data_IF_116962145722
#
_entry.id   IF_116962145722
#
_cell.length_a   1.000
_cell.length_b   1.000
_cell.length_c   1.000
_cell.angle_alpha   90.00
_cell.angle_beta   90.00
_cell.angle_gamma   90.00
#
_symmetry.space_group_name_H-M   'P 1'
#
loop_
_entity.id
_entity.type
_entity.pdbx_description
1 polymer ?
#
# COMPACT_ATOMS: atom_id res chain seq x y z
N UNK A 1 -13.30 -70.89 29.27
CA UNK A 1 -13.26 -69.44 29.97
C UNK A 1 -12.23 -69.27 29.16
N UNK A 2 -12.23 -68.49 29.25
CA UNK A 2 -10.81 -67.42 28.97
C UNK A 2 -9.45 -67.62 27.75
N UNK A 3 -9.10 -67.12 26.74
CA UNK A 3 -8.21 -66.94 25.86
C UNK A 3 -7.21 -66.38 26.86
N UNK A 4 -5.75 -66.97 26.24
CA UNK A 4 -4.77 -66.12 26.45
C UNK A 4 -3.50 -66.37 24.66
N UNK A 5 -3.87 -64.62 24.17
CA UNK A 5 -2.85 -64.68 23.13
C UNK A 5 -1.73 -65.04 23.14
N UNK A 6 -0.72 -65.78 22.35
CA UNK A 6 0.25 -65.75 21.96
C UNK A 6 0.72 -65.25 21.10
N UNK A 7 1.31 -64.24 20.79
CA UNK A 7 1.68 -63.35 19.88
C UNK A 7 3.35 -64.18 18.98
N UNK A 8 3.30 -64.49 17.93
CA UNK A 8 3.94 -65.00 16.90
C UNK A 8 4.98 -63.52 16.32
N UNK A 9 5.57 -62.68 16.95
CA UNK A 9 6.11 -61.74 16.85
C UNK A 9 7.50 -61.83 16.76
N UNK A 10 8.14 -62.61 16.18
CA UNK A 10 9.59 -63.00 15.62
C UNK A 10 10.18 -63.28 14.34
N UNK A 11 10.88 -62.94 13.37
CA UNK A 11 11.51 -63.16 12.15
C UNK A 11 10.70 -62.40 11.14
N UNK A 12 11.55 -61.02 11.56
CA UNK A 12 11.55 -59.89 10.16
C UNK A 12 12.78 -59.32 9.97
N UNK A 13 13.48 -59.20 9.57
CA UNK A 13 14.76 -58.75 9.59
C UNK A 13 14.72 -56.86 9.35
N UNK A 14 15.15 -56.25 10.55
CA UNK A 14 15.57 -54.69 10.64
C UNK A 14 16.49 -54.63 9.30
N UNK A 15 15.81 -54.15 8.11
CA UNK A 15 16.93 -53.82 7.45
C UNK A 15 15.67 -53.44 5.72
N UNK A 16 14.48 -53.62 5.78
CA UNK A 16 13.31 -53.16 4.73
C UNK A 16 12.56 -51.75 4.85
N UNK A 17 12.33 -50.94 6.11
CA UNK A 17 11.39 -50.33 6.68
C UNK A 17 11.56 -48.62 6.56
N UNK A 18 13.36 -48.71 6.78
CA UNK A 18 13.68 -47.55 6.08
C UNK A 18 13.58 -46.76 4.80
N UNK A 19 14.00 -47.94 3.78
CA UNK A 19 13.51 -47.46 2.26
C UNK A 19 12.46 -47.13 2.19
N UNK A 20 11.02 -47.76 2.41
CA UNK A 20 10.46 -47.79 2.33
C UNK A 20 9.47 -45.85 2.80
N UNK A 21 10.20 -45.82 4.24
CA UNK A 21 9.48 -44.38 4.61
C UNK A 21 10.14 -43.88 3.37
N UNK A 22 11.14 -43.71 3.61
CA UNK A 22 12.08 -42.53 2.08
C UNK A 22 11.28 -42.51 1.02
N UNK A 23 10.93 -44.02 0.33
CA UNK A 23 10.14 -44.05 -0.60
C UNK A 23 8.80 -43.54 -0.56
N UNK A 24 8.06 -43.26 0.43
CA UNK A 24 6.85 -42.63 0.47
C UNK A 24 7.14 -41.40 0.25
N UNK A 25 8.42 -40.83 1.06
CA UNK A 25 8.13 -38.86 1.23
C UNK A 25 8.81 -38.79 0.42
N UNK A 26 9.16 -39.51 -0.85
CA UNK A 26 9.29 -38.59 -2.55
C UNK A 26 8.39 -39.51 -3.24
N UNK A 27 7.19 -39.84 -2.73
CA UNK A 27 6.13 -40.10 -3.62
C UNK A 27 5.44 -38.73 -3.34
N UNK A 28 5.60 -37.94 -2.08
CA UNK A 28 4.47 -36.93 -2.13
C UNK A 28 4.97 -36.20 -3.36
N UNK A 29 4.08 -35.74 -4.11
CA UNK A 29 4.12 -34.63 -5.03
C UNK A 29 3.41 -33.56 -4.12
N UNK A 30 4.85 -32.93 -4.17
CA UNK A 30 4.45 -31.40 -3.70
C UNK A 30 4.50 -30.07 -4.85
N UNK A 31 4.26 -28.91 -4.34
CA UNK A 31 4.17 -27.92 -5.34
C UNK A 31 5.62 -27.22 -4.97
N UNK A 32 5.90 -26.41 -5.66
CA UNK A 32 7.16 -25.13 -4.98
C UNK A 32 6.38 -24.49 -3.61
N UNK A 33 7.39 -24.34 -3.03
CA UNK A 33 6.39 -23.32 -1.89
C UNK A 33 6.91 -22.67 -1.69
N UNK A 34 7.04 -21.39 -1.08
CA UNK A 34 8.59 -20.52 -0.40
C UNK A 34 7.51 -19.37 0.34
N UNK A 35 8.37 -18.58 1.41
CA UNK A 35 8.26 -17.51 1.87
C UNK A 35 8.69 -16.27 0.98
N UNK A 36 7.66 -15.21 1.29
CA UNK A 36 8.12 -13.92 0.56
C UNK A 36 8.56 -13.05 1.70
N UNK A 37 9.75 -12.44 1.49
CA UNK A 37 10.35 -11.43 2.15
C UNK A 37 9.21 -9.82 2.57
N UNK A 38 9.57 -9.68 4.02
CA UNK A 38 8.61 -7.90 3.91
C UNK A 38 8.72 -7.27 2.88
N UNK A 39 7.77 -6.36 2.38
CA UNK A 39 7.60 -5.43 1.40
C UNK A 39 8.87 -4.26 1.68
N UNK A 40 9.26 -3.48 0.40
CA UNK A 40 10.27 -2.56 0.48
C UNK A 40 9.01 -1.38 1.13
N UNK A 41 9.84 -0.37 1.48
CA UNK A 41 9.37 1.02 1.15
C UNK A 41 8.79 1.22 0.20
N UNK A 42 7.23 2.13 0.22
CA UNK A 42 7.08 2.78 -1.39
C UNK A 42 8.11 3.28 -1.73
N UNK A 43 8.28 3.84 -3.19
CA UNK A 43 9.33 4.45 -3.68
C UNK A 43 9.15 5.84 -3.92
N UNK A 44 7.95 6.14 -3.41
CA UNK A 44 7.67 7.79 -3.07
C UNK A 44 6.53 7.84 -1.88
N UNK A 45 6.20 8.72 -0.77
CA UNK A 45 5.17 9.35 -0.09
C UNK A 45 3.79 9.06 -0.63
N UNK A 46 3.91 9.60 -1.89
CA UNK A 46 2.65 10.23 -2.77
C UNK A 46 2.96 10.20 -4.54
N UNK A 47 1.63 10.21 -4.73
CA UNK A 47 1.99 9.94 -6.42
C UNK A 47 1.91 11.82 -6.83
N UNK A 48 3.39 11.89 -7.23
CA UNK A 48 3.08 13.25 -7.57
C UNK A 48 2.24 13.17 -9.15
N UNK A 49 1.46 14.65 -9.41
CA UNK A 49 0.65 14.40 -10.53
C UNK A 49 1.18 15.17 -11.79
N UNK A 50 2.81 15.83 -11.65
CA UNK A 50 3.07 15.89 -12.68
C UNK A 50 3.61 14.83 -13.29
N UNK A 51 4.31 13.69 -12.18
CA UNK A 51 5.12 12.58 -12.71
C UNK A 51 4.12 11.44 -13.57
N UNK A 52 4.17 11.16 -14.50
CA UNK A 52 3.37 9.62 -15.11
C UNK A 52 3.46 8.33 -14.50
N UNK A 53 3.95 8.62 -13.42
CA UNK A 53 4.53 7.13 -12.75
C UNK A 53 3.68 7.16 -11.01
N UNK A 54 3.34 5.71 -10.81
CA UNK A 54 2.23 5.67 -9.59
C UNK A 54 3.64 5.10 -8.92
N UNK A 55 3.56 5.37 -7.55
CA UNK A 55 5.08 4.79 -6.91
C UNK A 55 4.18 3.16 -6.52
N UNK A 56 5.69 2.83 -6.20
CA UNK A 56 5.91 1.15 -6.25
C UNK A 56 6.70 0.53 -5.19
N UNK A 57 5.77 -0.17 -4.76
CA UNK A 57 7.28 -1.29 -4.25
C UNK A 57 6.96 -2.35 -4.17
N UNK A 58 7.92 -3.43 -3.72
CA UNK A 58 8.45 -4.73 -3.86
C UNK A 58 8.70 -5.97 -3.25
N UNK A 59 8.68 -6.64 -3.14
CA UNK A 59 9.06 -7.69 -2.41
C UNK A 59 9.66 -9.07 -3.04
N UNK A 60 10.76 -9.75 -2.88
CA UNK A 60 11.27 -10.64 -2.94
C UNK A 60 11.15 -12.01 -2.49
N UNK A 61 10.98 -13.35 -3.02
CA UNK A 61 11.18 -14.43 -1.79
C UNK A 61 12.33 -14.73 -1.37
N UNK A 62 12.30 -15.05 -0.06
CA UNK A 62 13.03 -15.72 0.86
C UNK A 62 14.14 -17.01 0.47
N UNK A 63 15.21 -16.52 0.26
CA UNK A 63 15.81 -17.86 -0.90
C UNK A 63 16.22 -19.25 -0.15
N UNK A 64 16.16 -19.03 1.15
CA UNK A 64 16.78 -20.11 1.99
C UNK A 64 15.12 -20.82 2.55
N UNK A 65 13.98 -20.06 2.14
CA UNK A 65 12.42 -20.67 2.71
C UNK A 65 12.29 -21.75 1.63
N UNK A 66 12.61 -21.72 0.29
CA UNK A 66 12.33 -22.43 -0.73
C UNK A 66 12.72 -23.80 -0.87
N UNK A 67 11.09 -24.50 -0.60
CA UNK A 67 10.89 -25.74 -0.98
C UNK A 67 10.77 -26.08 -2.55
N UNK A 68 11.82 -26.78 -2.40
CA UNK A 68 11.91 -27.20 -4.52
C UNK A 68 10.78 -28.38 -4.33
N UNK A 69 9.79 -28.76 -5.54
CA UNK A 69 8.48 -29.36 -5.77
C UNK A 69 9.68 -30.45 -5.80
N UNK A 70 8.93 -31.62 -5.65
CA UNK A 70 8.85 -32.82 -6.02
C UNK A 70 7.77 -33.93 -6.08
N UNK A 71 8.19 -35.22 -6.75
CA UNK A 71 7.38 -36.27 -7.81
C UNK A 71 7.51 -35.51 -9.01
N UNK A 72 6.33 -36.16 -9.87
CA UNK A 72 6.46 -35.97 -11.42
C UNK A 72 5.21 -34.79 -11.52
N UNK A 73 4.33 -34.32 -10.75
CA UNK A 73 2.92 -33.67 -11.04
C UNK A 73 3.41 -32.06 -11.29
N UNK A 74 4.14 -31.66 -10.72
CA UNK A 74 4.39 -29.95 -10.39
C UNK A 74 5.59 -29.85 -11.14
N UNK A 75 5.28 -28.51 -11.63
CA UNK A 75 6.65 -28.21 -12.23
C UNK A 75 7.82 -27.86 -11.21
N UNK A 76 8.89 -27.45 -11.74
CA UNK A 76 10.49 -27.44 -11.01
C UNK A 76 10.00 -25.84 -11.31
N UNK A 77 10.18 -25.38 -9.85
CA UNK A 77 10.05 -24.28 -8.91
C UNK A 77 11.27 -23.05 -10.07
N UNK A 78 10.78 -22.00 -10.28
CA UNK A 78 11.21 -20.55 -11.25
C UNK A 78 12.24 -20.48 -10.12
N UNK A 79 13.46 -19.61 -11.06
CA UNK A 79 14.78 -18.92 -10.47
C UNK A 79 14.42 -17.70 -9.03
N UNK A 80 14.67 -18.04 -8.28
CA UNK A 80 14.84 -17.05 -7.15
C UNK A 80 14.74 -15.53 -7.50
N UNK A 81 15.64 -14.89 -8.40
CA UNK A 81 15.72 -13.60 -9.32
C UNK A 81 14.39 -13.16 -10.25
N UNK A 82 13.43 -14.58 -10.62
CA UNK A 82 12.26 -14.51 -11.04
C UNK A 82 11.48 -14.32 -10.53
N UNK A 83 11.52 -14.38 -8.99
CA UNK A 83 10.33 -14.13 -8.25
C UNK A 83 10.25 -13.09 -7.22
N UNK A 84 10.09 -11.94 -7.83
CA UNK A 84 9.46 -10.40 -7.78
C UNK A 84 8.30 -10.57 -7.94
N UNK A 85 7.71 -9.40 -6.81
CA UNK A 85 6.48 -8.85 -7.03
C UNK A 85 6.24 -7.05 -6.69
N UNK A 86 5.96 -6.83 -7.66
CA UNK A 86 6.02 -5.35 -7.36
C UNK A 86 4.21 -4.89 -7.43
N UNK A 87 3.93 -4.05 -6.86
CA UNK A 87 2.51 -3.73 -6.65
C UNK A 87 3.08 -1.95 -6.51
N UNK A 88 1.42 -1.22 -7.22
CA UNK A 88 1.11 0.13 -6.81
C UNK A 88 1.07 0.76 -5.40
N UNK A 89 1.36 1.28 -4.46
CA UNK A 89 1.40 1.55 -3.44
C UNK A 89 0.98 3.77 -3.05
N UNK A 90 0.87 4.29 -2.02
CA UNK A 90 0.42 5.37 -2.04
C UNK A 90 0.08 6.40 -3.60
N UNK A 91 -1.21 5.64 -3.46
CA UNK A 91 -1.32 5.88 -4.62
C UNK A 91 -2.22 7.87 -4.68
N UNK A 92 -2.92 7.85 -3.16
CA UNK A 92 -2.63 9.57 -3.33
C UNK A 92 -2.18 10.44 -4.02
N UNK A 93 -2.71 11.53 -4.64
CA UNK A 93 -1.91 12.82 -5.13
C UNK A 93 -1.14 13.63 -3.87
N UNK A 94 -0.26 14.09 -4.37
CA UNK A 94 0.86 14.66 -3.27
C UNK A 94 0.30 15.99 -2.69
N UNK A 95 0.34 16.24 -1.53
CA UNK A 95 -0.73 17.32 -1.29
C UNK A 95 -0.46 18.91 -2.15
N UNK A 96 -0.76 19.54 -2.42
CA UNK A 96 -0.43 20.78 -3.38
C UNK A 96 -0.82 21.74 -1.70
N UNK A 97 -0.02 22.91 -2.60
CA UNK A 97 0.16 23.86 -1.36
C UNK A 97 -0.55 24.89 -1.21
N UNK A 98 -1.30 25.50 0.16
CA UNK A 98 -2.62 26.50 -0.42
C UNK A 98 -2.33 27.66 -0.84
N UNK A 99 -0.66 27.91 -0.80
CA UNK A 99 -0.34 29.44 -0.78
C UNK A 99 -0.25 29.34 -2.98
N UNK A 100 -0.22 28.37 -3.57
CA UNK A 100 -0.43 28.35 -4.93
C UNK A 100 -1.65 28.49 -5.70
N UNK A 101 -3.05 28.49 -4.91
CA UNK A 101 -4.49 28.48 -5.21
C UNK A 101 -4.41 30.54 -5.41
N UNK A 102 -5.41 30.89 -6.25
CA UNK A 102 -5.34 32.25 -6.40
C UNK A 102 -6.41 32.71 -5.25
N UNK A 103 -6.94 34.20 -4.91
CA UNK A 103 -7.82 33.97 -3.82
C UNK A 103 -9.04 34.54 -4.76
N UNK A 104 -9.95 34.55 -3.92
CA UNK A 104 -11.08 35.09 -4.39
C UNK A 104 -11.58 36.37 -4.35
N UNK A 105 -12.76 36.94 -4.78
CA UNK A 105 -13.09 37.91 -4.50
C UNK A 105 -12.89 38.36 -2.64
N UNK A 106 -13.43 39.70 -2.69
CA UNK A 106 -13.22 40.10 -0.92
C UNK A 106 -14.50 39.57 -0.46
N UNK A 107 -15.49 39.86 1.07
CA UNK A 107 -16.27 39.25 1.10
C UNK A 107 -16.43 40.10 2.24
N UNK A 108 -17.20 40.82 2.99
CA UNK A 108 -17.32 41.84 4.31
C UNK A 108 -17.31 40.76 5.57
N UNK A 109 -16.45 41.67 6.09
CA UNK A 109 -16.46 40.69 7.65
C UNK A 109 -17.85 40.29 8.53
N UNK A 110 -18.98 41.78 8.41
CA UNK A 110 -20.22 41.82 8.48
C UNK A 110 -20.83 42.75 7.58
N UNK A 111 -21.80 42.06 7.26
CA UNK A 111 -22.63 42.77 5.95
C UNK A 111 -23.31 44.02 6.66
N UNK A 112 -23.73 44.17 8.26
CA UNK A 112 -24.48 45.11 8.64
C UNK A 112 -23.53 46.39 8.63
N UNK A 113 -22.90 46.18 8.84
CA UNK A 113 -21.55 47.69 8.86
C UNK A 113 -21.00 47.40 7.64
N UNK A 114 -20.85 47.12 6.65
CA UNK A 114 -20.75 47.21 5.43
C UNK A 114 -19.21 47.50 5.12
N UNK A 115 -18.65 49.02 4.49
CA UNK A 115 -16.70 48.43 4.47
C UNK A 115 -16.19 48.72 5.86
N UNK A 116 -17.13 49.84 6.61
CA UNK A 116 -16.19 50.05 8.02
C UNK A 116 -16.06 48.81 8.73
N UNK A 117 -16.72 47.74 8.77
CA UNK A 117 -15.95 46.62 9.43
C UNK A 117 -14.75 45.36 9.18
N UNK A 118 -14.50 46.39 7.35
CA UNK A 118 -13.51 45.51 7.05
C UNK A 118 -13.80 44.53 6.39
N UNK A 119 -13.10 43.80 5.30
CA UNK A 119 -13.29 42.80 4.03
C UNK A 119 -11.89 41.63 4.04
N UNK A 120 -12.32 40.36 3.40
CA UNK A 120 -11.48 39.15 3.68
C UNK A 120 -11.89 38.79 2.25
N UNK A 121 -10.53 38.11 2.30
CA UNK A 121 -10.12 37.08 0.78
C UNK A 121 -9.72 35.56 1.15
N UNK A 122 -10.61 34.28 0.57
CA UNK A 122 -10.26 33.58 0.81
C UNK A 122 -9.46 32.76 -0.68
N UNK A 123 -8.99 31.16 0.09
CA UNK A 123 -8.03 30.85 -1.25
C UNK A 123 -9.44 30.32 -2.16
N UNK A 124 -9.09 30.07 -3.69
CA UNK A 124 -10.61 29.43 -3.91
C UNK A 124 -9.28 27.68 -4.49
N UNK A 125 -10.15 27.05 -3.94
CA UNK A 125 -9.96 25.60 -3.96
C UNK A 125 -10.57 24.74 -5.07
N UNK A 126 -9.97 24.36 -6.22
CA UNK A 126 -10.41 23.57 -7.75
C UNK A 126 -10.94 22.23 -6.60
N UNK A 127 -12.31 21.98 -7.26
CA UNK A 127 -13.27 20.60 -6.72
C UNK A 127 -12.17 19.59 -7.15
N UNK A 128 -10.64 19.52 -6.87
CA UNK A 128 -10.09 17.98 -7.09
C UNK A 128 -9.77 17.36 -5.78
N UNK A 129 -9.56 15.76 -5.58
CA UNK A 129 -9.44 14.98 -4.99
C UNK A 129 -8.07 14.43 -4.83
N UNK A 130 -7.65 15.94 -4.51
CA UNK A 130 -5.94 16.14 -4.23
C UNK A 130 -6.31 17.13 -2.54
N UNK A 131 -5.60 16.49 -1.84
CA UNK A 131 -5.53 17.39 -0.33
C UNK A 131 -4.91 18.46 -0.48
N UNK A 132 -4.71 19.35 0.38
CA UNK A 132 -4.21 20.65 0.39
C UNK A 132 -2.94 20.85 1.51
N UNK A 133 -2.00 21.02 1.13
CA UNK A 133 -1.00 21.71 2.66
C UNK A 133 -1.17 22.98 2.90
N UNK A 134 -1.63 22.95 4.44
CA UNK A 134 -1.48 24.48 4.95
C UNK A 134 -0.25 24.83 4.58
N UNK A 135 -0.07 26.01 4.30
CA UNK A 135 1.55 26.69 3.92
C UNK A 135 1.24 27.64 4.12
N UNK A 136 0.11 28.46 4.40
CA UNK A 136 -0.08 30.15 4.58
C UNK A 136 -1.25 30.59 5.32
N UNK A 137 -1.63 31.63 4.98
CA UNK A 137 -3.34 32.49 5.76
C UNK A 137 -3.99 31.70 4.97
N UNK A 138 -4.77 31.37 5.42
CA UNK A 138 -6.67 30.87 5.04
C UNK A 138 -7.17 32.01 4.42
N UNK A 139 -7.38 33.08 5.54
CA UNK A 139 -8.14 34.62 4.98
C UNK A 139 -6.85 35.34 5.18
N UNK A 140 -7.25 36.39 4.43
CA UNK A 140 -6.23 38.26 4.27
C UNK A 140 -7.14 38.90 4.13
N UNK A 141 -6.72 39.66 5.10
CA UNK A 141 -7.72 41.58 4.68
C UNK A 141 -7.44 42.48 3.33
N UNK A 142 -8.44 42.55 2.80
CA UNK A 142 -8.31 42.94 1.61
C UNK A 142 -8.01 44.97 1.96
N UNK A 143 -7.61 45.53 0.89
CA UNK A 143 -7.67 46.92 1.19
C UNK A 143 -9.30 47.55 1.32
N UNK A 144 -9.09 48.90 2.08
CA UNK A 144 -9.87 49.69 2.38
C UNK A 144 -11.43 49.92 0.58
N UNK A 145 -10.18 50.12 -0.03
CA UNK A 145 -10.86 50.42 -1.27
C UNK A 145 -11.86 49.00 -1.83
N UNK A 146 -11.00 48.08 -1.81
CA UNK A 146 -11.77 46.97 -2.11
C UNK A 146 -12.80 46.86 -1.49
N UNK A 147 -12.76 46.43 0.44
CA UNK A 147 -14.10 46.50 0.52
C UNK A 147 -15.74 47.52 0.09
N UNK A 148 -14.91 48.51 0.23
CA UNK A 148 -15.87 49.86 -0.57
C UNK A 148 -17.33 49.27 -2.06
N UNK A 149 -16.08 48.39 -2.94
CA UNK A 149 -16.71 47.72 -3.85
C UNK A 149 -17.78 47.03 -3.78
N UNK A 150 -17.35 46.15 -2.90
CA UNK A 150 -18.09 44.79 -2.18
C UNK A 150 -19.56 45.06 -1.80
N UNK A 151 -19.46 46.42 -0.97
CA UNK A 151 -20.91 47.04 -0.30
C UNK A 151 -21.54 48.05 -0.85
N UNK A 152 -21.01 47.73 -2.31
CA UNK A 152 -21.92 48.98 -3.16
C UNK A 152 -23.40 47.79 -3.93
N UNK A 153 -22.94 46.71 -3.64
CA UNK A 153 -24.05 45.72 -3.82
C UNK A 153 -25.13 44.62 -3.06
N UNK A 154 -25.24 45.27 -2.03
CA UNK A 154 -25.98 45.03 -0.77
C UNK A 154 -26.55 46.21 0.07
#
# INVERSE_FOLDING_TARGET
>A
MQLHHFELSRLLPVSFSGLIQVALAMMQNLPCLYDWAEWSPCSATCTDPTLRQTPTRYRVVINESIARSSGSIYAQCPEPEDLIEIVPCNTYLCPRHLSSYNWSECYLNDPANGASAGCYRIRMLEPEDQLVKIDGNLTVPCSPSECEKVSKWW
#
